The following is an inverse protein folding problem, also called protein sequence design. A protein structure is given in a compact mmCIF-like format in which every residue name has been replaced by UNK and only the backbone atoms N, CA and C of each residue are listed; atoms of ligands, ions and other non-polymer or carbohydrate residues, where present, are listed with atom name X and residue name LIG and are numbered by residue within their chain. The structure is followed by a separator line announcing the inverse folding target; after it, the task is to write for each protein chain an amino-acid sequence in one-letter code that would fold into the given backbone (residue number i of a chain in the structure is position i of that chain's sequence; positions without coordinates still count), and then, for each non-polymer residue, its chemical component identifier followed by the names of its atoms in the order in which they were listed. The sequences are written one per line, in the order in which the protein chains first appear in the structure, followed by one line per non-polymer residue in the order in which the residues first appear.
data_IF_736739139889
#
_entry.id   IF_736739139889
#
_cell.length_a   1.000
_cell.length_b   1.000
_cell.length_c   1.000
_cell.angle_alpha   90.00
_cell.angle_beta   90.00
_cell.angle_gamma   90.00
#
_symmetry.space_group_name_H-M   'P 1'
#
loop_
_entity.id
_entity.type
_entity.pdbx_description
1 polymer ?
#
# COMPACT_ATOMS: atom_id res chain seq x y z
N UNK A 1 -20.13 36.42 9.23
CA UNK A 1 -19.04 36.23 9.48
C UNK A 1 -18.40 35.13 9.17
N UNK A 2 -19.13 34.05 8.52
CA UNK A 2 -19.45 32.89 8.73
C UNK A 2 -19.31 31.87 6.92
N UNK A 3 -19.25 32.02 6.42
CA UNK A 3 -19.19 31.44 5.04
C UNK A 3 -18.28 30.11 4.27
N UNK A 4 -16.72 31.14 4.69
CA UNK A 4 -15.25 30.28 4.31
C UNK A 4 -15.36 29.10 5.14
N UNK A 5 -16.26 28.69 6.59
CA UNK A 5 -15.36 27.67 7.26
C UNK A 5 -16.21 26.57 6.88
N UNK A 6 -17.72 26.54 6.28
CA UNK A 6 -18.14 25.55 5.48
C UNK A 6 -17.82 24.99 4.24
N UNK A 7 -16.95 25.95 3.63
CA UNK A 7 -16.93 25.64 2.14
C UNK A 7 -15.74 24.42 2.24
N UNK A 8 -14.68 24.68 3.29
CA UNK A 8 -13.43 23.62 2.89
C UNK A 8 -14.04 22.33 3.82
N UNK A 9 -15.13 21.98 4.45
CA UNK A 9 -15.71 20.58 4.90
C UNK A 9 -16.13 19.57 3.74
N UNK A 10 -16.03 20.53 2.46
CA UNK A 10 -17.11 20.28 0.93
C UNK A 10 -16.25 19.23 0.53
N UNK A 11 -14.58 19.17 0.02
CA UNK A 11 -14.11 18.17 -0.61
C UNK A 11 -13.72 16.53 0.01
N UNK A 12 -13.16 16.54 1.40
CA UNK A 12 -13.24 15.68 2.01
C UNK A 12 -15.22 14.52 2.24
N UNK A 13 -15.77 15.47 2.59
CA UNK A 13 -17.53 15.10 2.17
C UNK A 13 -18.12 13.99 1.19
N UNK A 14 -17.69 15.09 -0.01
CA UNK A 14 -18.58 14.89 -0.95
C UNK A 14 -18.13 13.17 -1.44
N UNK A 15 -16.90 12.97 -1.73
CA UNK A 15 -16.39 11.60 -1.97
C UNK A 15 -16.51 10.50 -1.62
N UNK A 16 -16.15 10.95 0.11
CA UNK A 16 -16.04 9.51 0.79
C UNK A 16 -18.23 8.86 0.86
N UNK A 17 -19.29 9.88 0.32
CA UNK A 17 -20.65 9.38 0.35
C UNK A 17 -21.62 9.18 -0.54
N UNK A 18 -20.62 8.46 -1.98
CA UNK A 18 -20.98 8.62 -3.18
C UNK A 18 -20.78 7.12 -3.43
N UNK A 19 -20.13 5.70 -3.77
CA UNK A 19 -20.13 4.81 -3.66
C UNK A 19 -20.35 3.53 -2.48
N UNK A 20 -21.45 3.60 -2.56
CA UNK A 20 -22.37 2.39 -1.59
C UNK A 20 -23.17 1.74 -2.28
N UNK A 21 -24.11 2.18 -3.55
CA UNK A 21 -25.07 1.17 -4.62
C UNK A 21 -24.32 1.03 -5.64
N UNK A 22 -24.34 0.43 -6.36
CA UNK A 22 -23.88 -0.84 -7.51
C UNK A 22 -23.28 -1.98 -7.53
N UNK A 23 -24.12 -2.75 -6.55
CA UNK A 23 -23.34 -4.49 -7.30
C UNK A 23 -24.41 -5.19 -7.97
N UNK A 24 -23.66 -6.87 -8.68
CA UNK A 24 -25.01 -7.32 -9.45
C UNK A 24 -24.77 -6.92 -11.07
N UNK A 25 -24.90 -7.59 -11.95
CA UNK A 25 -24.23 -9.09 -11.96
C UNK A 25 -23.63 -9.21 -13.18
N UNK A 26 -22.53 -9.90 -13.54
CA UNK A 26 -22.76 -11.16 -14.65
C UNK A 26 -21.37 -12.11 -14.52
N UNK A 27 -22.12 -13.33 -15.14
CA UNK A 27 -21.09 -14.30 -14.87
C UNK A 27 -20.73 -15.02 -16.37
N UNK A 28 -19.07 -14.95 -16.25
CA UNK A 28 -18.48 -15.51 -17.83
C UNK A 28 -17.70 -16.57 -17.53
N UNK A 29 -17.94 -17.53 -18.26
CA UNK A 29 -16.99 -18.49 -18.87
C UNK A 29 -17.87 -19.60 -19.41
N UNK A 30 -17.77 -20.13 -20.81
CA UNK A 30 -16.52 -21.42 -21.14
C UNK A 30 -16.30 -21.32 -22.40
N UNK A 31 -15.11 -21.57 -22.92
CA UNK A 31 -14.70 -22.11 -24.23
C UNK A 31 -13.13 -22.87 -24.05
N UNK A 32 -13.19 -24.03 -24.16
CA UNK A 32 -12.03 -25.04 -24.03
C UNK A 32 -11.21 -25.39 -24.55
N UNK A 33 -10.05 -26.24 -24.56
CA UNK A 33 -9.24 -26.90 -25.53
C UNK A 33 -8.37 -25.87 -26.32
N UNK A 34 -7.13 -26.66 -27.16
CA UNK A 34 -5.89 -27.48 -26.78
C UNK A 34 -5.62 -27.54 -27.87
N UNK A 35 -4.00 -28.30 -28.04
CA UNK A 35 -2.96 -29.22 -29.09
C UNK A 35 -1.86 -27.49 -29.19
N UNK A 36 -0.92 -28.27 -28.61
CA UNK A 36 0.50 -28.97 -29.53
C UNK A 36 0.30 -28.12 -30.90
N UNK A 37 2.08 -28.24 -31.40
CA UNK A 37 3.43 -28.87 -30.56
C UNK A 37 4.79 -28.34 -31.15
N UNK A 38 6.07 -28.57 -31.51
CA UNK A 38 6.50 -29.96 -31.42
C UNK A 38 7.93 -29.37 -30.53
N UNK A 39 9.03 -30.30 -31.35
CA UNK A 39 10.37 -30.79 -31.84
C UNK A 39 11.00 -29.42 -32.37
N UNK A 40 12.18 -28.93 -32.11
CA UNK A 40 13.79 -29.73 -32.12
C UNK A 40 15.22 -28.71 -32.35
N UNK A 41 16.34 -29.12 -32.54
CA UNK A 41 17.02 -30.09 -31.90
C UNK A 41 18.53 -29.88 -31.91
N UNK A 42 19.56 -30.32 -31.34
CA UNK A 42 21.09 -30.40 -31.78
C UNK A 42 21.67 -29.19 -31.44
N UNK A 43 23.25 -29.19 -31.66
CA UNK A 43 24.25 -30.10 -30.95
C UNK A 43 25.69 -29.40 -30.92
N UNK A 44 26.18 -30.12 -29.72
CA UNK A 44 28.06 -30.06 -29.65
C UNK A 44 28.75 -29.07 -30.10
N UNK A 45 30.43 -28.43 -29.64
CA UNK A 45 31.32 -29.44 -28.90
C UNK A 45 32.62 -28.24 -28.42
N UNK A 46 32.94 -28.93 -27.21
CA UNK A 46 34.46 -28.76 -27.32
C UNK A 46 35.26 -27.52 -26.64
N UNK A 47 35.72 -27.58 -25.51
CA UNK A 47 36.98 -27.60 -24.82
C UNK A 47 37.81 -26.58 -25.08
N UNK A 48 38.43 -25.64 -24.64
CA UNK A 48 39.94 -25.90 -24.02
C UNK A 48 40.48 -25.20 -22.58
N UNK A 49 41.27 -25.78 -21.26
CA UNK A 49 42.18 -25.28 -20.50
C UNK A 49 42.51 -23.83 -20.85
N UNK A 50 43.04 -23.64 -19.70
CA UNK A 50 43.38 -23.27 -17.85
C UNK A 50 43.55 -22.72 -17.28
N UNK A 51 43.96 -22.70 -16.04
CA UNK A 51 44.57 -22.07 -14.77
C UNK A 51 44.27 -20.91 -14.27
N UNK A 52 43.60 -20.75 -13.21
CA UNK A 52 43.71 -19.31 -12.42
C UNK A 52 42.74 -20.15 -11.19
N UNK A 53 43.80 -20.90 -10.20
CA UNK A 53 42.97 -21.53 -9.01
C UNK A 53 43.87 -20.37 -8.30
N UNK A 54 43.40 -19.88 -7.25
CA UNK A 54 43.67 -19.59 -5.78
C UNK A 54 42.83 -18.59 -5.02
N UNK A 55 42.14 -17.53 -6.21
CA UNK A 55 41.41 -16.17 -5.21
C UNK A 55 40.03 -16.77 -5.31
N UNK A 56 39.50 -18.14 -5.99
CA UNK A 56 38.00 -18.09 -6.01
C UNK A 56 37.76 -19.08 -5.17
N UNK A 57 37.57 -19.58 -4.22
CA UNK A 57 37.70 -20.71 -3.25
C UNK A 57 36.29 -19.99 -2.23
N UNK A 58 36.40 -18.38 -1.92
CA UNK A 58 36.02 -17.79 -1.21
C UNK A 58 34.63 -17.60 -1.90
N UNK A 59 34.41 -16.73 -2.30
CA UNK A 59 33.64 -16.28 -3.47
C UNK A 59 33.30 -17.11 -4.35
N UNK A 60 33.90 -18.53 -4.81
CA UNK A 60 32.81 -19.62 -5.49
C UNK A 60 32.11 -20.58 -4.59
N UNK A 61 32.53 -20.74 -2.92
CA UNK A 61 31.69 -21.09 -2.05
C UNK A 61 30.35 -20.50 -1.84
N UNK A 62 30.15 -19.04 -1.72
CA UNK A 62 29.29 -17.75 -1.87
C UNK A 62 28.67 -18.11 -3.05
N UNK A 63 29.21 -18.12 -4.08
CA UNK A 63 28.19 -18.57 -5.29
C UNK A 63 27.52 -19.60 -5.78
N UNK A 64 28.55 -20.63 -5.55
CA UNK A 64 27.82 -21.94 -5.59
C UNK A 64 26.51 -22.07 -4.25
N UNK A 65 27.00 -21.56 -3.16
CA UNK A 65 25.73 -21.22 -1.94
C UNK A 65 24.23 -20.72 -2.39
N UNK A 66 24.56 -19.39 -3.14
CA UNK A 66 23.67 -18.64 -3.92
C UNK A 66 22.95 -19.24 -5.32
N UNK A 67 23.45 -20.08 -5.78
CA UNK A 67 22.84 -20.72 -6.80
C UNK A 67 22.67 -22.03 -6.69
N UNK A 68 23.38 -22.72 -5.32
CA UNK A 68 22.09 -23.58 -4.82
C UNK A 68 21.14 -23.29 -4.42
N UNK A 69 20.61 -22.03 -3.32
CA UNK A 69 19.48 -21.61 -2.75
C UNK A 69 18.40 -21.39 -4.12
N UNK A 70 19.44 -20.95 -5.13
CA UNK A 70 18.41 -20.53 -6.40
C UNK A 70 18.11 -21.81 -6.99
N UNK A 71 18.67 -22.69 -7.41
CA UNK A 71 18.66 -23.96 -7.86
C UNK A 71 16.96 -24.85 -6.69
N UNK A 72 17.64 -25.54 -5.59
CA UNK A 72 16.63 -25.49 -4.38
C UNK A 72 15.47 -25.01 -4.62
N UNK A 73 15.66 -23.69 -4.58
CA UNK A 73 14.09 -22.95 -4.04
C UNK A 73 13.53 -22.75 -5.65
N UNK A 74 14.18 -22.74 -7.03
CA UNK A 74 13.06 -22.71 -8.23
C UNK A 74 12.36 -24.36 -8.45
N UNK A 75 13.28 -25.40 -8.30
CA UNK A 75 12.86 -26.89 -8.43
C UNK A 75 11.80 -27.23 -7.50
N UNK A 76 11.70 -26.71 -6.28
CA UNK A 76 11.34 -26.98 -5.11
C UNK A 76 9.56 -26.45 -5.58
N UNK A 77 9.50 -25.27 -6.12
CA UNK A 77 8.29 -24.75 -6.73
C UNK A 77 7.34 -25.28 -7.91
N UNK A 78 8.22 -26.13 -8.46
CA UNK A 78 7.52 -26.88 -9.50
C UNK A 78 7.27 -28.31 -9.55
N UNK A 79 8.11 -28.52 -8.27
CA UNK A 79 8.17 -30.00 -8.02
C UNK A 79 6.70 -30.10 -7.15
N UNK A 80 5.65 -30.92 -7.57
CA UNK A 80 4.42 -31.76 -6.76
C UNK A 80 4.84 -32.58 -6.18
N UNK A 81 5.99 -33.25 -5.90
CA UNK A 81 6.62 -34.02 -4.89
C UNK A 81 7.18 -33.54 -3.44
N UNK A 82 6.63 -34.34 -2.36
CA UNK A 82 6.69 -33.86 -1.25
C UNK A 82 8.59 -33.56 -0.77
N UNK A 83 9.19 -32.95 -1.12
CA UNK A 83 10.49 -33.05 -0.53
C UNK A 83 10.74 -32.41 0.42
N UNK A 84 11.27 -32.82 1.55
CA UNK A 84 11.42 -32.35 3.10
C UNK A 84 12.55 -31.18 3.39
N UNK A 85 11.68 -30.19 3.88
CA UNK A 85 12.70 -28.88 3.91
C UNK A 85 14.25 -28.78 4.27
N UNK A 86 15.05 -28.67 3.98
CA UNK A 86 16.78 -28.78 4.51
C UNK A 86 16.86 -27.66 5.49
N UNK A 87 17.49 -28.02 6.72
CA UNK A 87 17.59 -26.87 7.91
C UNK A 87 18.05 -25.34 7.25
N UNK A 88 19.08 -25.11 6.37
CA UNK A 88 19.60 -24.69 5.82
C UNK A 88 18.29 -23.39 5.51
N UNK A 89 17.74 -24.22 4.16
CA UNK A 89 16.09 -23.56 3.68
C UNK A 89 15.33 -23.19 5.09
N UNK A 90 15.03 -23.91 5.83
CA UNK A 90 14.24 -23.57 6.98
C UNK A 90 14.79 -22.80 7.89
N UNK A 91 15.71 -22.05 7.93
CA UNK A 91 16.59 -21.29 8.97
C UNK A 91 16.42 -19.91 7.58
N UNK A 92 16.75 -20.28 6.60
CA UNK A 92 16.96 -19.09 5.36
C UNK A 92 15.41 -17.97 5.36
N UNK A 93 14.26 -19.40 5.29
CA UNK A 93 13.03 -18.49 5.67
C UNK A 93 12.38 -17.64 6.83
N UNK A 94 13.07 -18.97 7.58
CA UNK A 94 12.73 -18.16 9.00
C UNK A 94 13.47 -16.88 9.25
N UNK A 95 14.50 -16.41 9.03
CA UNK A 95 15.15 -15.43 9.02
C UNK A 95 14.36 -14.30 7.82
N UNK A 96 14.01 -14.34 7.03
CA UNK A 96 13.01 -14.02 5.83
C UNK A 96 12.18 -13.22 6.45
N UNK A 97 11.33 -14.23 7.08
CA UNK A 97 9.49 -14.00 7.48
C UNK A 97 10.48 -12.87 8.49
N UNK A 98 11.24 -12.95 9.43
CA UNK A 98 11.17 -11.94 10.67
C UNK A 98 11.80 -10.73 10.33
N UNK A 99 12.98 -10.56 9.11
CA UNK A 99 13.49 -8.93 8.94
C UNK A 99 12.33 -8.43 7.99
N UNK A 100 11.45 -9.54 6.87
CA UNK A 100 10.74 -8.61 6.37
C UNK A 100 9.07 -8.63 6.69
N UNK A 101 8.89 -8.57 7.90
CA UNK A 101 7.68 -8.79 9.15
C UNK A 101 6.81 -7.64 8.63
N UNK A 102 7.36 -6.39 8.59
CA UNK A 102 6.22 -5.12 8.59
C UNK A 102 5.91 -5.22 6.82
N UNK A 103 6.51 -5.86 5.71
CA UNK A 103 6.38 -6.07 4.43
C UNK A 103 5.06 -6.97 4.56
N UNK A 104 5.49 -8.09 5.17
CA UNK A 104 4.73 -9.26 4.90
C UNK A 104 3.20 -8.86 5.58
N UNK A 105 2.81 -8.08 6.14
CA UNK A 105 1.81 -7.87 7.07
C UNK A 105 0.95 -6.90 5.68
N UNK A 106 1.43 -6.24 5.19
CA UNK A 106 0.98 -5.15 4.59
C UNK A 106 0.77 -6.29 2.90
N UNK A 107 1.62 -7.08 2.98
CA UNK A 107 1.38 -7.95 1.38
C UNK A 107 0.12 -8.65 1.75
N UNK A 108 -0.12 -9.56 3.27
CA UNK A 108 -1.33 -10.20 3.02
C UNK A 108 -2.57 -9.47 3.08
N UNK A 109 -2.38 -8.22 3.99
CA UNK A 109 -3.70 -7.42 3.92
C UNK A 109 -3.90 -7.01 2.68
N UNK A 110 -3.17 -6.73 1.73
CA UNK A 110 -3.31 -5.51 0.70
C UNK A 110 -3.91 -6.80 -0.90
N UNK A 111 -3.24 -7.75 -0.42
CA UNK A 111 -3.47 -9.57 -1.40
C UNK A 111 -5.26 -9.52 -1.10
N UNK A 112 -5.65 -10.08 0.47
CA UNK A 112 -6.71 -10.48 0.99
C UNK A 112 -8.06 -9.48 1.02
N UNK A 113 -7.67 -8.05 1.20
CA UNK A 113 -8.38 -7.43 1.57
C UNK A 113 -8.79 -6.53 0.47
N UNK A 114 -7.96 -6.53 -0.82
CA UNK A 114 -7.65 -5.53 -1.68
C UNK A 114 -7.52 -5.64 -3.22
N UNK A 115 -7.63 -7.67 -3.15
CA UNK A 115 -7.20 -7.83 -4.15
C UNK A 115 -5.53 -7.47 -5.12
N UNK A 116 -4.97 -6.94 -4.57
CA UNK A 116 -3.45 -5.89 -5.57
C UNK A 116 -2.50 -7.55 -5.51
N UNK A 117 -2.67 -8.37 -6.39
CA UNK A 117 -1.85 -9.48 -6.49
C UNK A 117 -1.02 -9.00 -7.69
N UNK A 118 -1.49 -8.57 -8.44
CA UNK A 118 -1.04 -8.10 -9.95
C UNK A 118 0.39 -7.43 -9.67
N UNK A 119 0.47 -6.46 -8.56
CA UNK A 119 1.01 -5.65 -8.42
C UNK A 119 2.39 -6.50 -7.75
N UNK A 120 2.14 -7.24 -6.24
CA UNK A 120 3.20 -8.19 -5.96
C UNK A 120 3.84 -9.43 -6.96
N UNK A 121 3.38 -9.47 -7.81
CA UNK A 121 3.25 -10.55 -8.93
C UNK A 121 4.61 -10.01 -9.75
N UNK A 122 4.08 -8.84 -10.17
CA UNK A 122 5.50 -7.80 -10.47
C UNK A 122 6.43 -8.20 -10.60
N UNK A 123 7.59 -8.08 -11.98
CA UNK A 123 9.34 -7.53 -11.61
C UNK A 123 9.35 -5.92 -11.39
N UNK A 124 8.22 -5.12 -11.56
CA UNK A 124 8.28 -3.58 -10.90
C UNK A 124 8.42 -3.56 -9.72
N UNK A 125 7.32 -4.25 -9.11
CA UNK A 125 7.35 -3.93 -7.48
C UNK A 125 8.50 -4.44 -7.00
N UNK A 126 9.17 -5.95 -7.60
CA UNK A 126 10.34 -5.89 -6.74
C UNK A 126 11.80 -5.53 -6.93
N UNK A 127 11.81 -5.08 -8.44
CA UNK A 127 12.87 -4.51 -8.64
C UNK A 127 12.98 -2.93 -7.59
N UNK A 128 11.73 -2.37 -7.41
CA UNK A 128 11.72 -0.94 -6.41
C UNK A 128 11.77 -1.50 -5.16
N UNK A 129 11.48 -2.41 -4.43
CA UNK A 129 11.61 -2.98 -3.37
C UNK A 129 13.35 -3.78 -3.25
N UNK A 130 13.77 -3.93 -4.06
CA UNK A 130 15.11 -4.55 -4.75
C UNK A 130 15.16 -6.01 -3.45
N UNK A 131 14.00 -6.32 -3.91
CA UNK A 131 13.48 -7.94 -3.41
C UNK A 131 14.16 -8.56 -4.56
N UNK A 132 15.12 -9.84 -3.92
CA UNK A 132 16.37 -10.83 -4.93
C UNK A 132 14.89 -11.55 -4.95
N UNK A 133 15.34 -12.26 -6.52
CA UNK A 133 14.63 -13.42 -7.38
C UNK A 133 14.20 -14.66 -6.11
N UNK A 134 15.00 -14.77 -5.48
CA UNK A 134 14.74 -15.76 -4.57
C UNK A 134 13.87 -15.51 -3.45
N UNK A 135 13.22 -14.06 -2.60
CA UNK A 135 12.53 -13.93 -2.14
C UNK A 135 11.18 -13.66 -2.36
N UNK A 136 11.48 -12.45 -3.54
CA UNK A 136 10.19 -12.78 -4.83
C UNK A 136 9.57 -14.20 -4.97
N UNK A 137 10.74 -15.04 -4.99
CA UNK A 137 10.18 -16.23 -5.54
C UNK A 137 8.68 -17.03 -4.08
N UNK A 138 9.38 -16.52 -2.95
CA UNK A 138 9.13 -16.81 -1.85
C UNK A 138 7.72 -15.89 -1.65
N UNK A 139 7.55 -14.78 -2.01
CA UNK A 139 6.52 -13.51 -1.81
C UNK A 139 5.65 -14.34 -2.99
N UNK A 140 6.04 -15.03 -3.81
CA UNK A 140 4.79 -15.30 -5.18
C UNK A 140 3.91 -16.74 -4.26
N UNK A 141 4.99 -17.49 -3.99
CA UNK A 141 4.20 -18.85 -3.02
C UNK A 141 3.67 -17.95 -1.98
N UNK A 142 3.56 -17.09 -1.39
CA UNK A 142 2.43 -16.59 -0.30
C UNK A 142 1.10 -15.84 -0.82
N UNK A 143 1.51 -15.24 -2.02
CA UNK A 143 0.20 -14.07 -2.95
C UNK A 143 -0.36 -15.53 -3.28
N UNK A 144 0.02 -16.51 -4.06
CA UNK A 144 -0.89 -17.35 -4.85
C UNK A 144 -1.73 -18.43 -4.02
N UNK A 145 -1.15 -18.28 -2.85
CA UNK A 145 -1.95 -19.05 -1.38
C UNK A 145 -3.05 -18.32 -0.75
N UNK A 146 -2.81 -17.02 -1.17
CA UNK A 146 -3.43 -15.97 -0.11
C UNK A 146 -4.56 -15.86 -1.32
N UNK A 147 -4.71 -15.16 -2.58
CA UNK A 147 -5.45 -15.78 -3.55
C UNK A 147 -6.55 -17.19 -4.15
N UNK A 148 -5.65 -17.85 -3.75
CA UNK A 148 -6.57 -19.71 -3.96
C UNK A 148 -7.40 -19.78 -2.25
N UNK A 149 -7.90 -19.71 -2.41
CA UNK A 149 -8.49 -19.24 -0.60
C UNK A 149 -8.49 -21.20 -0.78
N UNK A 150 -9.36 -22.22 -1.77
CA UNK A 150 -9.99 -23.30 -1.63
C UNK A 150 -9.38 -24.58 -2.41
N UNK A 151 -8.68 -24.52 -3.67
CA UNK A 151 -8.32 -25.53 -5.22
C UNK A 151 -6.19 -26.10 -4.91
N UNK A 152 -5.72 -25.67 -4.43
CA UNK A 152 -4.55 -26.24 -3.93
C UNK A 152 -3.73 -26.83 -3.12
N UNK A 153 -3.18 -27.39 -2.96
CA UNK A 153 -2.25 -27.90 -2.22
C UNK A 153 -1.10 -27.59 -2.28
N UNK A 154 -0.58 -26.47 -0.72
CA UNK A 154 0.49 -25.67 -1.18
C UNK A 154 1.87 -26.63 -1.30
N UNK A 155 2.60 -26.09 -1.75
CA UNK A 155 3.85 -26.37 -1.95
C UNK A 155 4.30 -26.55 -0.24
N UNK A 156 5.27 -27.95 0.29
CA UNK A 156 5.85 -27.53 1.82
C UNK A 156 6.52 -26.09 2.13
N UNK A 157 7.03 -25.38 1.21
CA UNK A 157 7.72 -24.47 1.50
C UNK A 157 6.68 -23.50 1.92
N UNK A 158 5.76 -23.22 1.41
CA UNK A 158 4.35 -22.49 1.26
C UNK A 158 3.62 -22.95 2.71
N UNK A 159 3.62 -24.30 2.94
CA UNK A 159 3.00 -24.28 4.04
C UNK A 159 3.50 -24.23 5.25
N UNK A 160 5.36 -24.22 5.32
CA UNK A 160 6.09 -24.24 6.14
C UNK A 160 6.14 -22.34 7.11
N UNK A 161 6.11 -21.53 5.66
CA UNK A 161 6.04 -19.87 6.13
C UNK A 161 4.19 -20.02 6.61
N UNK A 162 3.32 -20.45 6.20
CA UNK A 162 1.94 -20.16 6.95
C UNK A 162 1.78 -20.64 7.91
N UNK A 163 2.65 -21.84 8.36
CA UNK A 163 2.29 -22.45 9.41
C UNK A 163 3.09 -21.44 10.60
N UNK A 164 4.34 -20.70 10.23
CA UNK A 164 4.58 -19.33 10.72
C UNK A 164 4.05 -18.09 10.93
N UNK A 165 3.09 -17.90 10.20
CA UNK A 165 2.93 -16.22 10.26
C UNK A 165 2.01 -15.67 11.81
N UNK A 166 2.33 -16.74 13.05
CA UNK A 166 2.16 -16.00 14.60
C UNK A 166 3.55 -15.40 14.41
N UNK A 167 4.76 -16.07 13.98
CA UNK A 167 5.90 -15.79 14.43
C UNK A 167 5.95 -14.13 14.09
N UNK A 168 6.01 -14.26 12.98
CA UNK A 168 6.53 -12.68 12.28
C UNK A 168 5.84 -11.72 12.77
N UNK A 169 4.38 -11.93 13.02
CA UNK A 169 3.53 -11.01 13.33
C UNK A 169 3.38 -10.69 14.99
N UNK A 170 4.33 -11.25 15.66
CA UNK A 170 5.37 -11.08 17.20
C UNK A 170 6.10 -10.75 17.22
N UNK A 171 6.33 -10.30 16.29
CA UNK A 171 7.67 -9.06 16.22
C UNK A 171 7.45 -7.77 16.66
N UNK A 172 6.54 -7.48 16.04
CA UNK A 172 5.58 -6.30 15.79
C UNK A 172 4.56 -5.80 16.50
N UNK A 173 3.21 -6.96 16.90
CA UNK A 173 2.79 -7.04 17.88
C UNK A 173 2.91 -8.46 19.06
N UNK A 174 3.80 -8.29 20.00
CA UNK A 174 3.74 -9.13 21.23
C UNK A 174 3.29 -10.35 21.58
N UNK A 175 2.08 -9.16 21.87
CA UNK A 175 0.41 -10.32 22.28
C UNK A 175 -0.36 -10.38 21.14
N UNK A 176 0.09 -10.70 19.79
CA UNK A 176 -1.29 -10.94 18.92
C UNK A 176 -1.70 -12.28 18.87
N UNK A 177 -2.88 -11.99 19.10
CA UNK A 177 -3.75 -13.33 19.28
C UNK A 177 -3.25 -14.14 20.98
N UNK A 178 -3.18 -13.43 22.01
CA UNK A 178 -2.51 -13.91 22.97
C UNK A 178 -3.58 -13.29 24.34
N UNK A 179 -3.95 -12.11 23.74
CA UNK A 179 -4.83 -11.32 24.97
C UNK A 179 -6.28 -11.62 24.66
N UNK A 180 -7.19 -11.49 25.55
CA UNK A 180 -8.51 -11.79 25.50
C UNK A 180 -9.04 -10.02 25.67
N UNK A 181 -8.56 -9.55 25.02
CA UNK A 181 -9.03 -8.21 24.98
C UNK A 181 -9.90 -7.32 23.77
N UNK A 182 -10.84 -6.43 23.85
CA UNK A 182 -11.13 -5.86 22.94
C UNK A 182 -10.35 -5.04 21.91
N UNK A 183 -10.55 -4.87 20.42
CA UNK A 183 -9.21 -4.20 20.42
C UNK A 183 -9.06 -2.80 19.90
N UNK A 184 -10.05 -2.11 20.09
CA UNK A 184 -9.99 -0.63 21.53
C UNK A 184 -9.25 -0.64 22.02
N UNK A 185 -9.40 -1.21 23.04
CA UNK A 185 -8.51 -1.63 24.36
C UNK A 185 -7.05 -1.91 24.01
N UNK A 186 -6.78 -2.96 22.82
CA UNK A 186 -5.50 -3.90 22.49
C UNK A 186 -4.96 -2.73 22.12
N UNK A 187 -5.35 -1.08 21.77
CA UNK A 187 -4.41 -0.43 20.85
C UNK A 187 -4.56 0.50 21.89
N UNK A 188 -5.31 0.54 22.81
CA UNK A 188 -4.97 1.62 23.76
C UNK A 188 -4.17 1.31 24.90
N UNK A 189 -3.99 -0.08 24.92
CA UNK A 189 -2.51 -0.63 25.68
C UNK A 189 -1.36 -0.44 25.04
N UNK A 190 -1.69 -0.08 23.65
CA UNK A 190 -0.03 -0.10 22.45
C UNK A 190 -0.20 0.88 22.56
N UNK A 191 -0.54 2.32 22.89
CA UNK A 191 -0.36 3.73 22.51
C UNK A 191 1.10 4.23 22.03
N UNK A 192 1.94 4.05 23.30
CA UNK A 192 3.14 4.20 23.39
C UNK A 192 3.77 3.52 21.84
N UNK A 193 3.30 2.87 21.12
CA UNK A 193 4.22 2.00 19.95
C UNK A 193 3.77 2.84 18.43
N UNK A 194 2.54 3.86 18.51
CA UNK A 194 2.47 4.51 17.45
C UNK A 194 3.35 5.68 17.67
N UNK A 195 3.54 6.23 16.34
CA UNK A 195 4.61 7.36 16.31
C UNK A 195 3.83 7.56 15.04
N UNK A 196 3.40 9.35 14.57
CA UNK A 196 3.36 9.85 13.95
C UNK A 196 4.32 10.07 12.81
N UNK A 197 6.05 9.84 13.41
CA UNK A 197 7.20 9.56 12.05
C UNK A 197 7.44 8.06 11.71
N UNK A 198 7.33 6.94 12.19
CA UNK A 198 6.93 5.98 11.38
C UNK A 198 5.24 5.55 11.07
N UNK A 199 5.09 5.86 9.91
CA UNK A 199 3.55 5.63 9.24
C UNK A 199 3.90 4.21 9.21
N UNK A 200 4.60 3.70 8.68
CA UNK A 200 4.59 2.04 8.56
C UNK A 200 4.61 1.10 9.47
N UNK A 201 5.23 1.46 10.79
CA UNK A 201 4.99 0.18 11.68
C UNK A 201 3.38 0.57 12.14
N UNK A 202 2.99 2.35 12.39
CA UNK A 202 1.82 2.31 12.71
C UNK A 202 0.64 1.62 12.29
N UNK A 203 0.62 1.74 10.59
CA UNK A 203 0.15 0.88 9.59
C UNK A 203 -0.25 -0.36 9.94
N UNK A 204 0.90 -1.38 10.17
CA UNK A 204 0.74 -2.77 10.64
C UNK A 204 0.48 -2.79 12.23
N UNK A 205 0.83 -2.08 12.78
CA UNK A 205 0.11 -2.07 14.62
C UNK A 205 -1.45 -2.16 14.14
N UNK A 206 -2.31 -1.08 13.04
CA UNK A 206 -3.26 -0.99 12.93
C UNK A 206 -4.14 -2.20 12.28
N UNK A 207 -3.54 -3.20 11.32
CA UNK A 207 -3.99 -3.89 10.66
C UNK A 207 -3.60 -5.38 11.81
N UNK A 208 -2.62 -5.53 12.15
CA UNK A 208 -2.38 -6.58 13.35
C UNK A 208 -3.72 -6.58 14.35
N UNK A 209 -4.31 -5.12 15.15
CA UNK A 209 -5.34 -5.14 15.91
C UNK A 209 -6.65 -4.97 15.54
N UNK A 210 -6.61 -4.89 14.40
CA UNK A 210 -8.51 -4.79 13.45
C UNK A 210 -8.63 -5.41 12.41
N UNK A 211 -7.23 -6.42 12.44
CA UNK A 211 -7.73 -7.97 11.64
C UNK A 211 -8.64 -8.53 11.30
N UNK A 212 -9.18 -8.24 9.91
CA UNK A 212 -10.26 -9.33 9.59
C UNK A 212 -11.63 -8.29 10.03
N UNK A 213 -11.52 -6.66 9.96
CA UNK A 213 -12.54 -6.08 10.17
C UNK A 213 -11.77 -4.92 9.65
N UNK A 214 -12.14 -4.41 8.23
CA UNK A 214 -11.40 -3.23 7.46
C UNK A 214 -12.36 -2.08 7.87
N UNK A 215 -13.53 -2.06 8.12
CA UNK A 215 -14.05 -0.82 8.68
C UNK A 215 -13.86 -0.16 9.52
N UNK A 216 -13.54 -1.05 10.61
CA UNK A 216 -12.32 -0.96 11.64
C UNK A 216 -10.66 -0.77 11.94
N UNK A 217 -9.78 -0.83 10.66
CA UNK A 217 -8.86 -0.41 10.48
C UNK A 217 -9.05 0.69 9.89
N UNK A 218 -9.99 0.93 8.54
CA UNK A 218 -9.91 1.80 7.48
C UNK A 218 -10.20 3.36 8.63
N UNK A 219 -11.24 3.36 9.74
CA UNK A 219 -11.63 4.53 10.47
C UNK A 219 -10.80 4.79 11.60
N UNK A 220 -9.75 3.71 12.21
CA UNK A 220 -8.67 4.12 13.06
C UNK A 220 -7.04 4.66 12.34
N UNK A 221 -7.21 4.04 11.31
CA UNK A 221 -5.97 4.74 10.40
C UNK A 221 -6.47 6.20 9.91
N UNK A 222 -7.56 6.24 9.60
CA UNK A 222 -7.71 7.69 9.37
C UNK A 222 -7.72 8.59 10.14
N UNK A 223 -8.16 8.63 11.91
CA UNK A 223 -8.32 8.81 12.75
C UNK A 223 -6.62 8.92 13.12
N UNK A 224 -5.65 8.42 12.79
CA UNK A 224 -4.25 8.09 13.09
C UNK A 224 -4.04 9.21 12.44
N UNK A 225 -4.26 8.94 10.71
CA UNK A 225 -3.67 10.27 9.94
C UNK A 225 -3.90 11.63 10.46
N UNK A 226 -5.16 12.14 10.79
CA UNK A 226 -5.89 13.10 11.58
C UNK A 226 -4.99 13.64 12.29
N UNK A 227 -5.00 13.08 13.39
CA UNK A 227 -3.97 13.32 14.17
C UNK A 227 -2.93 13.93 14.69
N UNK A 228 -2.21 12.59 13.68
CA UNK A 228 -0.64 12.89 13.31
C UNK A 228 -0.57 14.11 12.32
N UNK A 229 -1.09 14.35 11.50
CA UNK A 229 -1.10 15.72 10.88
C UNK A 229 -1.79 16.92 10.92
N UNK A 230 -2.06 16.94 11.81
CA UNK A 230 -2.81 18.45 12.13
C UNK A 230 -1.74 19.37 13.22
N UNK A 231 -1.70 20.60 12.90
CA UNK A 231 -0.29 21.54 13.31
C UNK A 231 -0.50 21.79 14.60
N UNK A 232 -2.05 21.83 15.13
CA UNK A 232 -2.03 22.40 16.82
C UNK A 232 -3.17 20.83 17.20
N UNK A 233 -1.84 20.36 17.88
CA UNK A 233 -2.69 19.21 18.81
C UNK A 233 -1.85 19.00 19.93
N UNK A 234 -2.37 19.35 21.05
CA UNK A 234 -0.99 19.31 22.30
C UNK A 234 -1.16 17.95 22.68
N UNK A 235 0.39 17.71 22.74
CA UNK A 235 1.18 16.68 22.70
C UNK A 235 2.33 16.55 22.06
N UNK A 236 3.50 16.09 22.73
CA UNK A 236 4.88 15.99 22.42
C UNK A 236 4.87 14.59 21.65
N UNK A 237 4.36 13.37 21.67
CA UNK A 237 4.13 11.88 20.97
C UNK A 237 2.48 12.02 21.03
N UNK A 238 2.18 10.97 20.07
CA UNK A 238 1.23 10.71 19.42
C UNK A 238 0.05 10.06 20.54
N UNK A 239 0.68 9.73 21.50
CA UNK A 239 -0.26 8.68 22.77
C UNK A 239 -0.89 10.37 23.53
N UNK A 240 -0.43 11.31 23.89
CA UNK A 240 -0.66 12.63 24.29
C UNK A 240 -1.88 13.61 23.31
N UNK A 241 -1.55 13.37 22.40
CA UNK A 241 -2.01 13.77 21.14
C UNK A 241 -3.90 13.27 21.11
N UNK A 242 -3.67 11.70 21.19
CA UNK A 242 -4.69 10.77 21.10
C UNK A 242 -5.60 11.05 21.94
N UNK A 243 -5.19 11.21 23.37
CA UNK A 243 -5.66 11.10 24.48
C UNK A 243 -6.11 12.52 24.44
N UNK A 244 -5.81 13.68 24.34
CA UNK A 244 -6.17 14.66 23.84
C UNK A 244 -7.29 14.93 23.33
N UNK A 245 -7.35 14.17 21.64
CA UNK A 245 -8.72 14.27 20.94
C UNK A 245 -9.63 13.48 21.40
N UNK A 246 -9.63 12.20 22.18
CA UNK A 246 -10.45 11.47 22.80
C UNK A 246 -11.04 11.73 23.88
N UNK A 247 -10.07 12.44 25.08
CA UNK A 247 -11.25 13.24 26.04
C UNK A 247 -11.66 14.61 25.95
N UNK A 248 -11.37 15.15 24.98
CA UNK A 248 -11.35 16.54 24.69
C UNK A 248 -12.88 16.91 23.69
N UNK A 249 -13.84 16.16 24.16
CA UNK A 249 -15.17 15.88 22.96
C UNK A 249 -16.22 16.84 22.64
N UNK A 250 -15.59 18.28 23.22
CA UNK A 250 -16.34 19.18 22.85
C UNK A 250 -15.56 20.28 21.61
N UNK A 251 -14.25 20.20 21.25
CA UNK A 251 -13.57 20.88 20.79
C UNK A 251 -12.94 20.59 19.43
N UNK A 252 -11.51 19.30 19.87
CA UNK A 252 -11.22 18.99 19.07
C UNK A 252 -11.75 17.47 18.43
N UNK A 253 -12.57 16.96 19.64
CA UNK A 253 -12.92 15.50 18.88
C UNK A 253 -13.76 15.48 17.68
N UNK A 254 -15.04 16.68 18.03
CA UNK A 254 -16.19 17.36 16.84
C UNK A 254 -15.58 18.16 15.91
N UNK A 255 -14.28 18.64 15.94
CA UNK A 255 -13.68 19.31 14.72
C UNK A 255 -13.09 17.86 13.96
N UNK A 256 -12.58 16.73 14.49
CA UNK A 256 -12.06 15.65 13.52
C UNK A 256 -13.49 15.05 13.57
N UNK A 257 -14.03 14.24 13.82
CA UNK A 257 -15.38 13.99 13.57
C UNK A 257 -16.04 15.00 12.34
N UNK A 258 -16.21 16.08 12.44
CA UNK A 258 -16.77 16.97 11.20
C UNK A 258 -15.78 16.51 9.83
N UNK A 259 -14.58 16.29 9.98
CA UNK A 259 -13.87 16.20 8.69
C UNK A 259 -13.99 14.76 8.48
N UNK A 260 -13.83 13.55 9.18
CA UNK A 260 -13.93 12.16 9.36
C UNK A 260 -15.19 11.59 9.26
N UNK A 261 -16.28 12.50 9.36
CA UNK A 261 -18.01 11.89 9.30
C UNK A 261 -18.14 10.70 10.10
N UNK A 262 -19.44 10.18 10.11
CA UNK A 262 -19.92 9.30 11.80
C UNK A 262 -19.31 8.53 12.08
N UNK A 263 -18.50 7.55 10.78
CA UNK A 263 -17.34 6.25 10.70
C UNK A 263 -16.50 6.58 12.31
N UNK A 264 -15.52 7.72 11.93
CA UNK A 264 -14.68 8.71 13.48
C UNK A 264 -15.12 9.37 14.33
N UNK A 265 -16.73 9.32 14.49
CA UNK A 265 -17.25 10.01 15.28
C UNK A 265 -17.75 8.46 16.34
N UNK A 266 -17.91 8.02 15.59
CA UNK A 266 -18.39 6.24 16.12
C UNK A 266 -16.92 5.58 16.60
N UNK A 267 -15.67 5.97 16.45
CA UNK A 267 -14.13 5.40 16.59
C UNK A 267 -14.34 5.92 17.89
N UNK A 268 -14.20 7.76 17.87
CA UNK A 268 -13.83 8.49 19.15
C UNK A 268 -15.15 8.29 20.02
N UNK A 269 -15.92 7.67 19.84
CA UNK A 269 -16.95 7.31 21.02
C UNK A 269 -16.61 6.06 21.78
N UNK A 270 -16.41 4.72 20.70
CA UNK A 270 -15.79 3.75 21.40
C UNK A 270 -14.48 4.00 22.35
N UNK A 271 -13.15 4.39 21.83
CA UNK A 271 -12.17 4.93 22.57
C UNK A 271 -12.63 5.46 23.62
N UNK A 272 -13.27 6.74 23.44
CA UNK A 272 -13.69 7.43 24.75
C UNK A 272 -14.36 6.60 25.68
N UNK A 273 -15.19 5.47 25.91
CA UNK A 273 -15.67 4.52 26.62
C UNK A 273 -14.36 3.68 26.86
N UNK A 274 -13.86 3.23 26.42
CA UNK A 274 -12.53 2.28 26.88
C UNK A 274 -11.21 2.87 27.49
N UNK A 275 -11.24 4.08 27.77
CA UNK A 275 -10.59 5.31 28.33
C UNK A 275 -10.33 5.18 29.56
N UNK A 276 -11.48 4.62 30.57
CA UNK A 276 -12.60 4.99 31.52
C UNK A 276 -10.97 5.20 32.62
N UNK A 277 -11.79 6.58 33.57
CA UNK A 277 -11.27 6.49 34.98
C UNK A 277 -9.16 7.51 34.97
N UNK A 278 -9.38 8.44 33.95
CA UNK A 278 -8.58 9.66 34.45
C UNK A 278 -8.43 10.77 34.31
N UNK A 279 -8.94 11.74 34.92
CA UNK A 279 -8.88 12.66 35.06
C UNK A 279 -7.69 14.15 34.71
N UNK A 280 -6.83 13.47 33.33
CA UNK A 280 -6.20 15.07 33.13
C UNK A 280 -6.87 16.38 33.26
N UNK A 281 -6.41 17.33 33.59
CA UNK A 281 -6.62 18.54 33.85
C UNK A 281 -5.96 19.07 32.85
N UNK A 282 -6.40 19.34 31.61
CA UNK A 282 -6.42 19.84 29.73
C UNK A 282 -6.44 21.49 30.83
N UNK A 283 -5.40 22.31 29.69
CA UNK A 283 -5.48 23.92 29.80
C UNK A 283 -6.64 24.04 28.84
N UNK A 284 -6.73 25.04 29.07
CA UNK A 284 -7.63 26.14 27.54
C UNK A 284 -7.03 25.96 26.49
N UNK A 285 -6.70 25.18 25.76
CA UNK A 285 -6.02 25.18 24.01
C UNK A 285 -6.84 26.10 23.71
N UNK A 286 -5.89 26.35 22.48
CA UNK A 286 -6.32 27.59 21.37
C UNK A 286 -7.35 26.09 20.60
N UNK A 287 -8.16 26.50 19.01
CA UNK A 287 -8.71 26.10 18.06
C UNK A 287 -7.98 25.40 17.61
N UNK A 288 -7.94 23.94 16.93
CA UNK A 288 -7.29 23.14 16.26
C UNK A 288 -7.51 24.28 14.92
N UNK A 289 -6.12 24.80 14.39
CA UNK A 289 -6.56 25.59 12.90
C UNK A 289 -5.75 24.47 12.28
N UNK A 290 -6.50 23.74 10.98
CA UNK A 290 -6.22 23.91 9.77
C UNK A 290 -5.60 24.58 8.80
N UNK A 291 -4.46 24.10 8.21
CA UNK A 291 -3.97 22.94 7.03
C UNK A 291 -3.40 22.14 7.77
N UNK A 292 -2.26 20.97 7.00
CA UNK A 292 -1.71 19.84 7.40
C UNK A 292 -0.45 20.39 7.46
N UNK A 293 0.37 19.72 7.90
CA UNK A 293 0.78 20.11 8.47
C UNK A 293 2.55 19.76 7.58
N UNK A 294 2.32 20.77 6.09
CA UNK A 294 2.91 20.61 5.64
C UNK A 294 4.35 21.30 5.19
N UNK A 295 4.80 21.59 6.05
CA UNK A 295 6.13 22.06 6.51
C UNK A 295 7.00 21.27 6.18
N UNK A 296 6.91 19.84 6.61
CA UNK A 296 7.65 18.91 6.67
C UNK A 296 7.87 17.70 5.13
N UNK A 297 6.92 18.37 4.07
CA UNK A 297 6.97 17.50 2.58
C UNK A 297 8.03 17.96 2.01
N UNK A 298 9.10 17.09 1.62
CA UNK A 298 10.30 17.49 0.57
C UNK A 298 9.41 17.15 -0.92
N UNK A 299 8.71 18.15 -1.46
CA UNK A 299 8.30 18.07 -2.38
C UNK A 299 8.56 17.51 -4.12
N UNK A 300 10.16 17.27 -3.70
CA UNK A 300 10.35 16.71 -5.22
C UNK A 300 10.31 15.11 -5.16
N UNK A 301 10.79 14.93 -3.79
CA UNK A 301 10.49 13.37 -3.41
C UNK A 301 9.46 12.91 -3.39
N UNK A 302 8.48 13.54 -2.78
CA UNK A 302 7.01 13.68 -2.66
C UNK A 302 6.43 13.06 -4.19
N UNK A 303 7.06 13.89 -4.71
CA UNK A 303 6.41 13.73 -6.19
C UNK A 303 6.76 12.03 -6.59
N UNK A 304 8.12 12.06 -6.74
CA UNK A 304 8.61 10.53 -7.47
C UNK A 304 8.08 9.42 -6.55
N UNK A 305 7.94 9.87 -4.99
CA UNK A 305 7.11 8.69 -4.69
C UNK A 305 5.64 8.50 -5.32
N UNK A 306 4.79 9.52 -5.54
CA UNK A 306 3.45 9.31 -6.00
C UNK A 306 3.52 8.74 -7.28
N UNK A 307 4.44 9.60 -8.00
CA UNK A 307 5.05 8.88 -9.33
C UNK A 307 4.70 7.46 -9.63
N UNK A 308 5.52 7.25 -8.59
CA UNK A 308 5.61 5.21 -8.67
C UNK A 308 5.04 4.53 -7.73
N UNK A 309 3.69 5.16 -6.54
CA UNK A 309 2.62 5.12 -6.34
C UNK A 309 1.63 4.70 -7.14
N UNK A 310 1.75 5.81 -8.80
CA UNK A 310 0.39 5.98 -9.86
C UNK A 310 0.82 4.80 -10.72
N UNK A 311 2.30 4.10 -11.13
CA UNK A 311 3.28 3.47 -11.92
C UNK A 311 2.30 2.06 -11.14
N UNK A 312 2.27 1.68 -9.89
CA UNK A 312 1.99 0.43 -9.38
C UNK A 312 -0.06 0.34 -9.49
N UNK A 313 -0.73 1.19 -9.26
CA UNK A 313 -1.83 1.29 -9.83
C UNK A 313 -2.07 1.15 -11.26
N UNK A 314 -1.37 1.53 -11.87
CA UNK A 314 -1.21 1.13 -13.07
C UNK A 314 -1.12 -0.27 -13.73
N UNK A 315 -0.47 -1.16 -12.93
CA UNK A 315 -0.62 -2.54 -13.03
C UNK A 315 -1.72 -3.39 -12.72
N UNK A 316 -2.43 -2.81 -12.20
CA UNK A 316 -4.13 -3.21 -11.83
C UNK A 316 -5.16 -3.00 -12.99
N UNK A 317 -5.80 -4.25 -13.42
CA UNK A 317 -6.32 -3.74 -14.65
C UNK A 317 -7.68 -3.34 -14.82
N UNK A 318 -8.44 -3.19 -13.97
CA UNK A 318 -9.90 -2.47 -13.62
C UNK A 318 -9.83 -2.20 -12.30
N UNK A 319 -10.07 -0.50 -11.87
CA UNK A 319 -10.35 -0.31 -10.70
C UNK A 319 -11.76 0.27 -10.34
N UNK A 320 -12.16 -0.23 -9.22
CA UNK A 320 -13.45 0.72 -8.58
C UNK A 320 -12.37 0.51 -7.20
N UNK A 321 -11.65 1.41 -7.10
CA UNK A 321 -11.40 1.48 -5.47
C UNK A 321 -11.77 2.68 -4.61
N UNK A 322 -12.76 2.37 -3.90
CA UNK A 322 -13.60 3.34 -2.91
C UNK A 322 -12.02 3.88 -2.48
N UNK A 323 -12.42 5.59 -2.04
CA UNK A 323 -11.33 5.98 -1.17
C UNK A 323 -10.68 5.15 0.12
N UNK A 324 -11.68 4.41 0.85
CA UNK A 324 -10.73 3.72 1.76
C UNK A 324 -9.49 2.85 1.08
N UNK A 325 -9.99 2.06 -0.29
CA UNK A 325 -8.70 1.14 -0.40
C UNK A 325 -7.78 2.15 -1.16
N UNK A 326 -7.71 3.11 -1.45
CA UNK A 326 -6.62 3.90 -2.20
C UNK A 326 -5.93 5.08 -0.48
N UNK A 327 -6.97 4.75 0.79
CA UNK A 327 -6.02 5.43 1.62
C UNK A 327 -5.29 4.28 2.31
N UNK A 328 -5.71 2.90 2.35
CA UNK A 328 -4.36 1.81 2.49
C UNK A 328 -3.15 1.52 1.90
N UNK A 329 -3.43 1.86 0.32
CA UNK A 329 -2.70 2.19 -0.69
C UNK A 329 -1.57 3.09 -0.90
N UNK A 330 -2.28 4.20 -0.34
CA UNK A 330 -0.85 5.50 -0.60
C UNK A 330 -0.50 5.23 1.33
N UNK A 331 -1.26 4.55 2.05
CA UNK A 331 -0.29 4.62 3.99
C UNK A 331 0.28 3.75 3.87
N UNK A 332 0.87 2.87 2.42
CA UNK A 332 1.61 1.93 3.03
C UNK A 332 3.07 2.43 1.73
N UNK A 333 2.63 3.29 0.76
CA UNK A 333 3.84 3.59 -0.20
C UNK A 333 4.16 5.09 0.32
N UNK A 334 3.34 5.93 0.79
CA UNK A 334 4.05 7.11 1.54
C UNK A 334 5.06 6.97 3.08
N UNK A 335 5.86 7.97 2.94
CA UNK A 335 6.55 8.35 4.62
C UNK A 335 6.25 8.88 5.33
N UNK A 336 5.19 9.78 5.52
CA UNK A 336 4.58 10.78 6.36
C UNK A 336 2.94 10.80 5.77
N UNK A 337 2.42 10.88 6.93
CA UNK A 337 1.37 11.10 7.89
C UNK A 337 0.35 11.68 6.48
N UNK A 338 1.01 13.53 6.36
CA UNK A 338 0.18 14.44 5.19
C UNK A 338 0.70 14.38 3.81
N UNK A 339 1.38 13.63 3.44
CA UNK A 339 1.70 12.85 2.01
C UNK A 339 0.57 11.74 1.55
N UNK A 340 -0.18 10.72 2.74
CA UNK A 340 -1.11 10.15 2.40
C UNK A 340 -2.03 10.74 2.12
N UNK A 341 -2.19 12.00 3.24
CA UNK A 341 -3.43 13.02 2.51
C UNK A 341 -3.36 13.80 1.26
N UNK A 342 -2.33 14.52 1.42
CA UNK A 342 -1.76 14.63 0.03
C UNK A 342 -2.21 14.15 -1.02
N UNK A 343 -1.43 12.48 -1.37
CA UNK A 343 -2.03 11.67 -2.34
C UNK A 343 -3.43 11.28 -2.70
N UNK A 344 -4.08 11.21 -1.98
CA UNK A 344 -5.87 10.88 -1.79
C UNK A 344 -6.58 12.44 -2.79
N UNK A 345 -6.10 13.26 -2.12
CA UNK A 345 -6.38 14.45 -3.10
C UNK A 345 -5.67 15.19 -4.12
N UNK A 346 -5.01 14.72 -4.43
CA UNK A 346 -3.88 14.86 -5.89
C UNK A 346 -4.68 13.72 -6.89
N UNK A 347 -4.75 12.52 -6.28
CA UNK A 347 -5.85 11.41 -7.15
C UNK A 347 -7.05 11.55 -7.27
N UNK A 348 -7.75 12.57 -6.42
CA UNK A 348 -9.38 12.50 -6.70
C UNK A 348 -9.18 14.07 -7.60
N UNK A 349 -8.48 14.95 -7.78
CA UNK A 349 -8.66 15.65 -8.67
C UNK A 349 -7.72 15.32 -10.31
N UNK A 350 -7.32 14.47 -10.22
CA UNK A 350 -6.83 14.03 -11.33
C UNK A 350 -7.46 12.95 -11.52
N UNK A 351 -8.56 12.23 -11.36
CA UNK A 351 -9.57 10.82 -10.80
C UNK A 351 -10.97 11.22 -12.19
N UNK A 352 -10.81 11.85 -12.43
CA UNK A 352 -12.35 12.77 -12.72
C UNK A 352 -13.43 12.11 -13.15
N UNK A 353 -14.11 11.42 -12.49
CA UNK A 353 -15.55 10.49 -13.24
C UNK A 353 -14.95 9.12 -13.49
N UNK A 354 -14.39 8.47 -13.00
CA UNK A 354 -13.64 7.25 -13.17
C UNK A 354 -12.88 6.87 -14.22
N UNK A 355 -11.63 7.77 -14.22
CA UNK A 355 -10.95 7.23 -15.01
C UNK A 355 -9.67 5.96 -14.98
N UNK A 356 -9.48 5.05 -16.46
CA UNK A 356 -8.57 3.75 -15.50
C UNK A 356 -7.27 4.28 -14.70
N UNK A 357 -6.43 3.70 -14.01
CA UNK A 357 -5.28 4.03 -13.54
C UNK A 357 -4.28 4.47 -14.05
N UNK A 358 -3.87 3.61 -15.82
CA UNK A 358 -3.25 4.08 -16.69
C UNK A 358 -3.34 5.24 -16.97
N UNK A 359 -4.73 5.99 -17.01
CA UNK A 359 -5.18 6.90 -17.70
C UNK A 359 -4.52 8.39 -16.62
N UNK A 360 -4.75 7.64 -15.19
CA UNK A 360 -4.09 8.63 -14.29
C UNK A 360 -2.77 9.16 -14.43
N UNK A 361 -2.52 7.84 -14.33
CA UNK A 361 -0.53 7.85 -14.26
C UNK A 361 -0.11 9.06 -15.92
N UNK A 362 -1.30 8.67 -16.92
CA UNK A 362 -0.72 9.52 -18.24
C UNK A 362 -1.09 10.63 -17.75
N UNK A 363 -2.09 11.24 -16.95
CA UNK A 363 -2.62 12.48 -17.21
C UNK A 363 -1.40 13.15 -15.39
N UNK A 364 -1.13 12.57 -14.84
CA UNK A 364 -0.44 12.98 -14.33
C UNK A 364 1.06 13.18 -14.49
N UNK A 365 1.52 12.48 -15.75
CA UNK A 365 2.83 12.86 -15.93
C UNK A 365 2.74 13.59 -17.40
N UNK A 366 2.03 13.60 -18.17
CA UNK A 366 2.08 14.61 -19.03
C UNK A 366 0.85 15.77 -19.43
N UNK A 367 -0.13 16.01 -18.44
CA UNK A 367 -1.33 17.15 -18.52
C UNK A 367 -0.72 18.23 -18.02
N UNK A 368 -0.77 19.20 -18.55
CA UNK A 368 0.07 20.38 -17.74
C UNK A 368 -1.22 21.60 -17.11
N UNK A 369 -2.35 21.05 -18.06
CA UNK A 369 -3.56 21.98 -17.31
C UNK A 369 -4.42 21.09 -16.01
N UNK A 370 -4.37 19.84 -16.25
CA UNK A 370 -4.75 19.15 -14.96
C UNK A 370 -4.05 19.47 -13.55
N UNK A 371 -2.58 19.40 -13.65
CA UNK A 371 -1.59 19.61 -12.84
C UNK A 371 -1.49 20.83 -12.95
N UNK A 372 -1.53 22.19 -13.69
CA UNK A 372 -1.99 23.57 -12.91
C UNK A 372 -3.30 23.39 -12.15
N UNK A 373 -4.31 22.63 -12.66
CA UNK A 373 -5.86 22.84 -11.82
C UNK A 373 -4.69 22.47 -10.42
N UNK A 374 -4.52 21.40 -9.79
CA UNK A 374 -4.04 20.29 -9.07
C UNK A 374 -3.44 21.26 -7.74
N UNK A 375 -2.38 22.09 -8.91
CA UNK A 375 -1.61 22.87 -7.93
C UNK A 375 -2.07 24.42 -7.38
N UNK A 376 -3.38 24.78 -8.13
CA UNK A 376 -3.92 25.77 -8.06
C UNK A 376 -4.86 25.55 -6.91
N UNK A 377 -5.12 24.19 -6.83
CA UNK A 377 -6.35 23.58 -5.50
C UNK A 377 -5.14 23.20 -3.90
N UNK A 378 -4.26 22.77 -4.41
CA UNK A 378 -3.86 22.40 -2.95
C UNK A 378 -2.82 23.77 -2.70
N UNK A 379 -2.59 24.27 -3.37
CA UNK A 379 -1.89 26.14 -2.83
C UNK A 379 -3.16 26.77 -1.81
N UNK A 380 -4.53 26.68 -2.31
CA UNK A 380 -5.88 27.50 -1.78
C UNK A 380 -6.30 26.33 -0.86
N UNK A 381 -6.22 24.90 -0.29
CA UNK A 381 -6.50 24.37 0.38
C UNK A 381 -5.61 24.24 1.67
N UNK A 382 -4.11 24.14 1.09
CA UNK A 382 -3.37 23.62 2.38
C UNK A 382 -2.03 24.32 2.16
N UNK A 383 -1.95 25.38 1.67
CA UNK A 383 -1.20 26.79 1.20
C UNK A 383 0.25 25.88 1.11
N UNK A 384 0.13 24.94 0.04
CA UNK A 384 0.99 24.66 -0.29
C UNK A 384 1.51 24.77 -1.74
N UNK A 385 2.41 25.22 -2.11
CA UNK A 385 2.91 25.41 -4.02
C UNK A 385 3.01 24.10 -4.45
N UNK A 386 2.81 23.60 -5.37
CA UNK A 386 3.43 21.79 -6.39
C UNK A 386 4.15 22.21 -6.72
N UNK A 387 4.64 23.40 -7.26
CA UNK A 387 5.29 23.92 -8.34
C UNK A 387 6.64 23.17 -9.01
N UNK A 388 7.27 22.46 -8.02
CA UNK A 388 8.23 21.38 -8.05
C UNK A 388 8.25 20.05 -8.27
N UNK A 389 6.75 19.76 -7.67
CA UNK A 389 6.28 18.28 -7.58
C UNK A 389 7.05 17.63 -9.03
N UNK A 390 7.26 18.03 -9.84
CA UNK A 390 7.68 17.14 -11.35
C UNK A 390 9.16 17.35 -11.42
N UNK A 391 10.38 17.97 -10.94
CA UNK A 391 11.63 18.32 -10.98
C UNK A 391 12.15 16.74 -11.25
N UNK A 392 11.79 15.59 -9.85
CA UNK A 392 12.78 14.60 -10.06
C UNK A 392 12.09 13.34 -10.57
N UNK A 393 11.22 13.18 -11.88
CA UNK A 393 10.46 12.68 -12.91
C UNK A 393 11.16 11.80 -13.62
N UNK A 394 12.29 12.02 -13.66
CA UNK A 394 13.32 11.45 -14.79
C UNK A 394 13.27 10.02 -14.32
N UNK A 395 13.42 9.59 -12.89
CA UNK A 395 13.67 8.22 -12.43
C UNK A 395 12.54 7.55 -12.61
N UNK A 396 11.31 8.47 -12.57
CA UNK A 396 9.67 7.95 -12.65
C UNK A 396 9.82 7.16 -14.37
N UNK A 397 10.12 8.30 -15.21
CA UNK A 397 10.04 8.06 -16.60
C UNK A 397 10.45 7.02 -17.05
N UNK A 398 12.18 6.72 -16.33
CA UNK A 398 12.99 5.18 -16.81
C UNK A 398 12.60 4.60 -16.38
N UNK A 399 12.04 4.56 -14.80
CA UNK A 399 11.40 2.85 -14.26
C UNK A 399 10.04 2.92 -15.12
N UNK A 400 9.36 3.49 -15.92
CA UNK A 400 8.14 3.35 -16.76
C UNK A 400 8.47 2.78 -18.14
N UNK A 401 9.48 3.37 -18.66
CA UNK A 401 10.50 2.71 -20.40
C UNK A 401 10.47 0.89 -19.70
N UNK A 402 11.36 1.43 -18.52
CA UNK A 402 12.13 -0.38 -18.60
C UNK A 402 10.67 -0.94 -18.23
N UNK A 403 9.89 -1.16 -17.98
CA UNK A 403 8.64 -1.87 -17.73
C UNK A 403 7.61 -2.08 -19.03
N UNK A 404 7.56 -3.25 -19.88
CA UNK A 404 6.48 -3.63 -20.61
C UNK A 404 5.32 -3.16 -20.55
N UNK A 405 4.97 -3.17 -19.62
CA UNK A 405 3.11 -3.20 -19.08
C UNK A 405 2.70 -1.54 -18.50
N UNK A 406 4.16 -0.86 -18.50
CA UNK A 406 3.93 0.72 -18.33
C UNK A 406 4.26 1.36 -19.57
N UNK A 407 5.37 1.01 -20.19
CA UNK A 407 5.43 1.76 -21.32
C UNK A 407 4.61 2.14 -22.38
N UNK A 408 3.50 1.38 -22.95
CA UNK A 408 2.88 2.24 -23.47
C UNK A 408 1.63 3.17 -22.93
N UNK A 409 2.20 3.29 -21.87
CA UNK A 409 1.36 4.22 -21.29
C UNK A 409 1.26 5.90 -21.63
N UNK A 410 0.59 6.20 -22.24
CA UNK A 410 0.78 7.74 -22.91
C UNK A 410 -0.63 8.81 -22.64
N UNK A 411 -0.50 9.70 -22.80
CA UNK A 411 -1.69 10.35 -23.12
C UNK A 411 -1.94 9.85 -24.65
N UNK A 412 -3.31 9.63 -24.83
CA UNK A 412 -4.25 9.48 -26.17
C UNK A 412 -4.79 11.27 -26.71
N UNK A 413 -4.41 11.49 -27.15
CA UNK A 413 -4.56 12.52 -27.70
C UNK A 413 -6.14 13.31 -27.97
N UNK A 414 -6.48 14.08 -28.17
CA UNK A 414 -8.12 14.23 -28.00
C UNK A 414 -8.66 13.77 -29.70
N UNK A 415 -7.80 13.94 -30.50
CA UNK A 415 -7.88 13.43 -32.22
C UNK A 415 -8.44 11.66 -31.43
N UNK A 416 -7.54 10.85 -30.60
CA UNK A 416 -7.55 9.64 -30.67
C UNK A 416 -8.64 8.94 -29.57
N UNK A 417 -8.93 10.04 -28.70
CA UNK A 417 -10.02 10.40 -27.93
C UNK A 417 -11.14 9.87 -28.32
N UNK A 418 -11.41 11.11 -29.63
CA UNK A 418 -12.59 11.53 -30.05
C UNK A 418 -13.13 10.25 -31.13
N UNK A 419 -11.91 9.50 -31.59
CA UNK A 419 -12.30 8.29 -32.92
C UNK A 419 -12.38 7.09 -32.03
N UNK A 420 -11.95 7.23 -30.69
CA UNK A 420 -12.50 5.48 -29.82
C UNK A 420 -13.78 5.72 -29.90
N UNK A 421 -14.30 7.33 -29.19
CA UNK A 421 -15.93 6.90 -28.82
C UNK A 421 -16.85 6.55 -30.54
N UNK A 422 -16.34 7.20 -31.14
CA UNK A 422 -17.28 6.89 -32.63
C UNK A 422 -17.07 5.38 -32.96
N UNK A 423 -16.25 4.94 -32.66
CA UNK A 423 -15.61 3.25 -33.07
C UNK A 423 -16.10 2.67 -32.02
N UNK A 424 -16.91 2.47 -30.92
CA UNK A 424 -17.50 2.41 -30.04
C UNK A 424 -19.04 2.67 -29.51
N UNK A 425 -19.48 3.83 -29.82
CA UNK A 425 -20.28 4.05 -30.66
C UNK A 425 -21.13 3.55 -31.75
N UNK A 426 -20.33 3.04 -33.15
CA UNK A 426 -20.73 2.46 -33.90
C UNK A 426 -20.46 0.51 -33.76
N UNK A 427 -20.61 0.13 -32.29
CA UNK A 427 -20.35 -1.23 -31.90
C UNK A 427 -21.09 -1.38 -31.13
N UNK A 428 -22.30 -0.71 -30.60
CA UNK A 428 -23.84 -0.81 -30.03
C UNK A 428 -24.79 -0.56 -31.26
#
# INVERSE_FOLDING_TARGET
MTSKILFLSALILIYLSILVDSASNDSPRKASEVLESSTGLSTQNENKDAHLQETTSLDTELSNTAASFQSETIQLIVSKKPVDISESLANFIAKFLVENAEMLVILEFETRSLCFNSIYLSKFWSSLNKITSTEHTLIKGLVNFWDEEDDTVPNKIVEYMVRRHKDYKRVILKDYRRLKVSRHKLMLNNLNNFKCSNLKNAFVLLILIFEGNDEDTFSVLLLFLLICSVRIVEGNNFKEKFEFVIRNKKNSASLISLIGGRNIESRIKKFHEAMTSSRILLSSVNPILFPLDMDKILIEEFGFRFCTALMELALLEQLDLSSKYLLFFFTSRMTQTSEVLLSLDLYNIIAKRNTNPKTILAIFLYDTDTFNEARKKTLSFHNLDLINLKNDLEECFKMKEENSLLREIKIETDYQRKTIKKRDANKK
#
